data_IF_475872878498
#
_entry.id   IF_475872878498
#
_cell.length_a   1.000
_cell.length_b   1.000
_cell.length_c   1.000
_cell.angle_alpha   90.00
_cell.angle_beta   90.00
_cell.angle_gamma   90.00
#
_symmetry.space_group_name_H-M   'P 1'
#
loop_
_entity.id
_entity.type
_entity.pdbx_description
1 polymer ?
#
# COMPACT_ATOMS: atom_id res chain seq x y z
N UNK A 1 2.10 19.53 -2.52
CA UNK A 1 3.51 18.42 -1.58
C UNK A 1 3.56 16.93 -2.48
N UNK A 2 4.70 16.66 -2.51
CA UNK A 2 4.88 15.11 -3.15
C UNK A 2 5.22 14.10 -2.16
N UNK A 3 4.85 12.75 -2.05
CA UNK A 3 5.34 11.71 -1.50
C UNK A 3 6.13 11.51 -2.86
N UNK A 4 7.60 11.79 -2.71
CA UNK A 4 8.55 11.64 -3.83
C UNK A 4 8.65 10.19 -4.01
N UNK A 5 8.77 9.96 -4.62
CA UNK A 5 9.03 8.17 -5.13
C UNK A 5 10.12 7.75 -4.93
N UNK A 6 10.52 7.21 -3.62
CA UNK A 6 12.12 6.57 -3.51
C UNK A 6 12.45 5.82 -4.62
N UNK A 7 13.98 5.44 -4.59
CA UNK A 7 14.20 4.24 -5.50
C UNK A 7 13.61 2.91 -5.66
N UNK A 8 13.44 2.87 -4.33
CA UNK A 8 12.30 1.48 -3.91
C UNK A 8 10.95 1.34 -4.32
N UNK A 9 10.54 2.70 -4.63
CA UNK A 9 9.43 3.13 -5.34
C UNK A 9 8.81 2.02 -6.76
N UNK A 10 10.03 1.90 -7.33
CA UNK A 10 9.99 1.57 -8.40
C UNK A 10 9.70 -0.85 -8.11
N UNK A 11 10.35 -1.06 -7.25
CA UNK A 11 10.78 -2.25 -6.61
C UNK A 11 9.35 -2.77 -6.47
N UNK A 12 8.53 -1.67 -5.49
CA UNK A 12 7.14 -2.25 -5.35
C UNK A 12 6.18 -1.00 -5.05
N UNK A 13 5.29 -1.34 -5.65
CA UNK A 13 4.79 0.19 -6.24
C UNK A 13 3.61 0.16 -4.82
N UNK A 14 2.63 -1.00 -4.62
CA UNK A 14 2.25 -1.14 -3.33
C UNK A 14 0.45 -0.38 -3.30
N UNK A 15 0.45 0.82 -2.34
CA UNK A 15 -1.05 1.74 -2.18
C UNK A 15 -0.68 2.80 -3.32
N UNK A 16 0.65 3.19 -3.83
CA UNK A 16 0.84 4.26 -5.42
C UNK A 16 0.72 3.28 -6.37
N UNK A 17 -0.01 2.32 -6.68
CA UNK A 17 -1.16 1.60 -7.50
C UNK A 17 -2.79 2.56 -7.65
N UNK A 18 -2.88 2.62 -6.46
CA UNK A 18 -4.30 3.17 -6.82
C UNK A 18 -4.27 4.52 -5.58
N UNK A 19 -3.99 4.93 -4.93
CA UNK A 19 -3.57 6.11 -4.44
C UNK A 19 -2.87 7.38 -4.77
N UNK A 20 -3.26 8.65 -4.98
CA UNK A 20 -2.46 9.28 -5.38
C UNK A 20 -1.37 9.75 -4.64
N UNK A 21 -0.16 9.88 -5.10
CA UNK A 21 1.42 10.04 -4.12
C UNK A 21 2.24 11.44 -4.68
N UNK A 22 0.90 12.32 -5.27
CA UNK A 22 1.53 13.68 -5.84
C UNK A 22 0.16 14.59 -6.15
N UNK A 23 -0.04 15.73 -5.05
CA UNK A 23 -1.20 16.23 -4.96
C UNK A 23 -1.06 17.74 -5.21
N UNK A 24 -1.74 18.34 -6.34
CA UNK A 24 -1.51 19.82 -6.46
C UNK A 24 -2.41 21.04 -5.37
N UNK A 25 -2.38 21.52 -4.58
CA UNK A 25 -3.00 22.34 -3.24
C UNK A 25 -2.96 23.43 -3.49
N UNK A 26 -4.30 24.03 -3.42
CA UNK A 26 -4.77 25.46 -3.84
C UNK A 26 -5.32 25.75 -2.65
N UNK A 27 -5.29 27.34 -1.92
CA UNK A 27 -6.17 27.52 -0.98
C UNK A 27 -7.70 26.91 -0.64
N UNK A 28 -8.36 26.62 -1.61
CA UNK A 28 -9.85 25.96 -1.76
C UNK A 28 -9.61 24.79 -0.89
N UNK A 29 -11.33 24.42 -0.14
CA UNK A 29 -11.27 23.06 0.16
C UNK A 29 -10.36 21.96 0.12
N UNK A 30 -9.69 21.35 1.04
CA UNK A 30 -8.78 20.57 1.12
C UNK A 30 -9.20 19.07 0.62
N UNK A 31 -10.68 18.51 1.14
CA UNK A 31 -11.02 17.56 1.53
C UNK A 31 -10.99 16.80 0.00
N UNK A 32 -12.03 18.08 -0.85
CA UNK A 32 -12.25 18.03 -2.12
C UNK A 32 -10.69 17.15 -3.13
N UNK A 33 -9.81 18.15 -2.59
CA UNK A 33 -8.44 18.17 -3.45
C UNK A 33 -7.53 16.87 -2.95
N UNK A 34 -8.38 15.86 -2.02
CA UNK A 34 -7.17 15.13 -1.52
C UNK A 34 -7.73 14.36 -2.03
N UNK A 35 -9.18 13.51 -2.08
CA UNK A 35 -10.28 12.83 -2.71
C UNK A 35 -9.95 12.70 -3.90
N UNK A 36 -9.72 14.15 -4.78
CA UNK A 36 -9.96 14.10 -6.24
C UNK A 36 -8.78 13.42 -7.45
N UNK A 37 -9.21 11.93 -7.31
CA UNK A 37 -8.43 10.87 -7.86
C UNK A 37 -8.22 11.07 -9.50
N UNK A 38 -7.36 10.80 -10.02
CA UNK A 38 -7.60 10.44 -11.62
C UNK A 38 -8.63 9.56 -11.96
N UNK A 39 -9.21 10.17 -13.42
CA UNK A 39 -9.71 8.95 -13.70
C UNK A 39 -9.39 7.80 -14.49
N UNK A 40 -9.10 6.62 -13.64
CA UNK A 40 -8.51 5.49 -14.04
C UNK A 40 -9.16 4.31 -15.07
N UNK A 41 -9.00 3.50 -15.75
CA UNK A 41 -9.54 2.49 -16.38
C UNK A 41 -9.71 1.43 -15.30
N UNK A 42 -11.20 1.16 -14.78
CA UNK A 42 -10.95 0.00 -13.76
C UNK A 42 -10.81 -1.23 -14.31
N UNK A 43 -10.69 -1.37 -15.68
CA UNK A 43 -10.02 -2.93 -15.84
C UNK A 43 -8.57 -2.66 -16.08
N UNK A 44 -8.25 -2.08 -15.91
CA UNK A 44 -6.34 -1.20 -15.55
C UNK A 44 -6.14 -2.17 -14.25
N UNK A 45 -7.49 -1.19 -13.46
CA UNK A 45 -6.60 -1.75 -12.10
C UNK A 45 -7.01 -3.12 -12.00
N UNK A 46 -7.92 -3.84 -12.71
CA UNK A 46 -8.13 -5.54 -12.20
C UNK A 46 -7.04 -6.36 -12.56
N UNK A 47 -6.05 -5.55 -13.11
CA UNK A 47 -5.00 -6.30 -13.73
C UNK A 47 -3.76 -6.11 -12.88
N UNK A 48 -3.28 -5.12 -12.15
CA UNK A 48 -2.44 -4.69 -11.27
C UNK A 48 -1.12 -4.34 -11.77
N UNK A 49 -0.37 -3.50 -11.22
CA UNK A 49 0.82 -2.90 -11.46
C UNK A 49 1.92 -4.13 -11.55
N UNK A 50 2.10 -4.63 -12.61
CA UNK A 50 3.40 -5.29 -12.02
C UNK A 50 4.25 -4.84 -11.84
N UNK A 51 5.21 -5.14 -10.83
CA UNK A 51 6.28 -4.70 -10.08
C UNK A 51 7.39 -5.59 -9.71
N UNK A 52 8.26 -5.57 -9.07
CA UNK A 52 9.46 -6.32 -9.47
C UNK A 52 8.76 -7.41 -7.72
N UNK A 53 8.61 -6.78 -6.83
CA UNK A 53 8.29 -7.36 -5.60
C UNK A 53 6.74 -8.57 -6.55
N UNK A 54 6.14 -8.03 -7.11
CA UNK A 54 5.34 -9.46 -7.15
C UNK A 54 6.09 -10.71 -7.97
N UNK A 55 7.27 -10.40 -8.74
CA UNK A 55 7.64 -11.24 -9.69
C UNK A 55 8.71 -12.37 -8.07
N UNK A 56 8.87 -11.93 -7.45
CA UNK A 56 9.18 -12.26 -5.86
C UNK A 56 8.56 -12.90 -5.20
N UNK A 57 7.46 -12.72 -5.49
CA UNK A 57 5.93 -13.00 -4.27
C UNK A 57 5.27 -13.93 -4.75
N UNK A 58 4.92 -14.08 -6.21
CA UNK A 58 4.09 -14.66 -7.32
C UNK A 58 4.68 -15.92 -7.95
N UNK A 59 5.56 -15.68 -8.38
CA UNK A 59 6.27 -16.25 -9.47
C UNK A 59 7.06 -17.14 -9.43
N UNK A 60 7.82 -16.77 -8.27
CA UNK A 60 9.23 -17.53 -7.61
C UNK A 60 8.67 -18.90 -6.80
N UNK A 61 7.65 -19.00 -6.11
CA UNK A 61 7.00 -19.82 -5.63
C UNK A 61 6.30 -20.59 -6.50
N UNK A 62 6.26 -20.58 -8.02
CA UNK A 62 5.65 -21.57 -8.71
C UNK A 62 6.40 -21.93 -9.46
N UNK A 63 7.68 -21.27 -9.46
CA UNK A 63 9.35 -22.07 -9.62
C UNK A 63 9.45 -22.95 -8.82
N UNK A 64 9.77 -22.86 -7.81
CA UNK A 64 9.99 -23.76 -6.52
C UNK A 64 9.42 -24.82 -6.46
N UNK A 65 7.96 -24.85 -7.32
CA UNK A 65 7.33 -26.37 -6.89
C UNK A 65 7.31 -26.55 -8.05
N UNK A 66 7.55 -25.83 -9.29
CA UNK A 66 7.89 -26.69 -10.42
C UNK A 66 9.20 -27.71 -10.64
N UNK A 67 10.07 -26.95 -9.96
CA UNK A 67 11.23 -27.98 -9.80
C UNK A 67 11.36 -28.67 -8.65
N UNK A 68 10.45 -28.42 -7.62
CA UNK A 68 10.33 -29.17 -6.26
C UNK A 68 9.30 -30.88 -6.29
N UNK A 69 8.29 -30.66 -6.41
CA UNK A 69 7.18 -31.37 -6.86
C UNK A 69 7.50 -33.09 -6.89
N UNK A 70 7.85 -33.34 -7.77
CA UNK A 70 8.87 -34.25 -8.26
C UNK A 70 10.10 -35.06 -7.97
N UNK A 71 10.62 -34.37 -6.59
CA UNK A 71 11.94 -34.32 -6.42
C UNK A 71 12.17 -36.49 -5.44
N UNK A 72 11.25 -36.68 -4.98
CA UNK A 72 11.03 -38.26 -4.36
C UNK A 72 10.78 -38.97 -4.90
N UNK A 73 8.99 -38.45 -5.94
CA UNK A 73 8.15 -39.44 -6.06
C UNK A 73 8.56 -39.82 -7.66
N UNK A 74 9.53 -39.19 -8.41
CA UNK A 74 10.10 -39.65 -9.62
C UNK A 74 11.27 -40.62 -9.50
N UNK A 75 12.09 -40.83 -8.43
CA UNK A 75 12.72 -41.91 -7.90
C UNK A 75 11.78 -42.99 -7.85
N UNK A 76 10.59 -43.42 -7.37
CA UNK A 76 9.90 -44.27 -6.92
C UNK A 76 8.83 -44.88 -8.12
N UNK A 77 8.72 -43.77 -8.97
CA UNK A 77 7.90 -43.64 -10.32
C UNK A 77 8.52 -44.72 -11.10
N UNK A 78 10.20 -44.34 -11.59
CA UNK A 78 11.23 -44.72 -12.28
C UNK A 78 11.57 -46.09 -11.51
N UNK A 79 11.44 -46.81 -10.31
CA UNK A 79 12.13 -47.68 -9.76
C UNK A 79 13.29 -47.53 -9.30
N UNK A 80 13.77 -46.40 -9.32
CA UNK A 80 15.15 -46.12 -8.60
C UNK A 80 15.26 -46.95 -6.99
N UNK A 81 14.11 -46.05 -6.61
CA UNK A 81 14.15 -46.00 -5.11
C UNK A 81 14.53 -46.94 -4.30
N UNK A 82 14.38 -48.81 -4.59
CA UNK A 82 14.68 -49.55 -4.23
C UNK A 82 16.76 -50.17 -4.48
N UNK A 83 17.12 -49.68 -5.28
CA UNK A 83 18.41 -49.53 -5.42
C UNK A 83 19.21 -48.38 -5.25
N UNK A 84 18.59 -47.32 -4.63
CA UNK A 84 19.25 -46.53 -3.92
C UNK A 84 19.13 -47.16 -2.42
N UNK A 85 18.18 -47.70 -1.86
CA UNK A 85 18.11 -47.66 -0.95
C UNK A 85 19.24 -49.03 -0.30
N UNK A 86 19.25 -50.13 -1.22
CA UNK A 86 20.65 -50.76 -1.59
C UNK A 86 21.60 -50.64 -1.43
N UNK A 87 22.20 -49.43 -2.11
CA UNK A 87 23.50 -49.14 -2.48
C UNK A 87 24.13 -47.93 -0.95
N UNK A 88 23.12 -47.24 -0.86
CA UNK A 88 23.32 -46.41 0.34
C UNK A 88 22.73 -46.44 1.52
N UNK A 89 23.13 -46.43 2.91
CA UNK A 89 22.99 -46.04 4.02
C UNK A 89 21.96 -44.38 4.29
N UNK A 90 22.82 -43.68 3.46
CA UNK A 90 22.41 -42.18 3.91
C UNK A 90 21.31 -41.74 2.60
N UNK A 91 20.58 -42.26 3.01
CA UNK A 91 19.20 -41.62 1.54
C UNK A 91 18.94 -40.53 1.79
N UNK A 92 18.66 -39.62 3.22
CA UNK A 92 18.59 -38.57 3.50
C UNK A 92 19.10 -37.67 2.64
N UNK A 93 20.43 -37.99 2.96
CA UNK A 93 21.99 -36.77 2.25
C UNK A 93 21.48 -36.98 1.23
N UNK A 94 21.51 -38.01 -0.29
CA UNK A 94 21.29 -37.68 -1.88
C UNK A 94 20.03 -36.91 -2.18
N UNK A 95 19.08 -37.31 -1.17
CA UNK A 95 17.56 -36.23 -1.19
C UNK A 95 18.14 -34.99 -0.94
N UNK A 96 18.59 -34.46 0.07
CA UNK A 96 19.24 -33.18 0.62
C UNK A 96 20.05 -32.68 -0.60
N UNK A 97 20.89 -33.54 -0.84
CA UNK A 97 21.81 -32.90 -2.04
C UNK A 97 21.33 -32.55 -3.47
N UNK A 98 19.86 -33.21 -3.83
CA UNK A 98 19.52 -32.68 -4.68
C UNK A 98 18.44 -31.75 -4.50
N UNK A 99 18.14 -31.74 -3.10
CA UNK A 99 17.08 -30.35 -2.77
C UNK A 99 18.17 -29.21 -2.72
N UNK A 100 19.51 -29.33 -2.17
CA UNK A 100 20.51 -27.70 -2.46
C UNK A 100 20.96 -27.75 -3.36
N UNK A 101 20.99 -28.25 -4.71
CA UNK A 101 21.44 -27.80 -5.63
C UNK A 101 20.10 -27.11 -6.40
N UNK A 102 18.47 -27.50 -5.97
CA UNK A 102 17.84 -26.81 -6.35
C UNK A 102 17.67 -25.15 -5.76
N UNK A 103 17.55 -25.38 -4.35
CA UNK A 103 17.85 -24.37 -3.30
C UNK A 103 18.83 -23.32 -4.24
N UNK A 104 19.83 -23.73 -4.30
CA UNK A 104 21.44 -22.98 -4.86
C UNK A 104 21.09 -22.11 -6.27
N UNK A 105 20.21 -22.91 -6.99
CA UNK A 105 19.50 -22.20 -8.36
C UNK A 105 18.71 -21.31 -8.22
N UNK A 106 17.74 -21.41 -7.39
CA UNK A 106 16.72 -20.70 -7.77
C UNK A 106 16.91 -19.22 -6.56
N UNK A 107 18.21 -19.40 -5.50
CA UNK A 107 18.63 -18.41 -4.86
C UNK A 107 19.67 -17.40 -5.69
N UNK A 108 20.57 -18.43 -6.58
CA UNK A 108 21.71 -17.49 -7.45
C UNK A 108 20.64 -16.53 -8.53
N UNK A 109 19.75 -17.23 -8.72
CA UNK A 109 18.49 -16.27 -9.99
C UNK A 109 17.80 -15.26 -9.06
N UNK A 110 17.46 -15.33 -7.60
CA UNK A 110 16.72 -14.45 -6.85
C UNK A 110 17.99 -13.41 -6.93
N UNK A 111 19.26 -13.80 -6.65
CA UNK A 111 20.29 -13.02 -6.36
C UNK A 111 20.93 -12.19 -7.48
N UNK A 112 20.73 -12.59 -8.86
CA UNK A 112 21.03 -11.87 -9.96
C UNK A 112 19.82 -10.91 -10.23
N UNK A 113 18.73 -11.24 -10.13
CA UNK A 113 17.73 -10.38 -10.60
C UNK A 113 17.71 -9.38 -9.27
N UNK A 114 18.25 -9.46 -7.78
CA UNK A 114 18.32 -8.45 -6.94
C UNK A 114 19.35 -7.92 -7.34
N UNK A 115 20.43 -8.40 -7.71
CA UNK A 115 21.67 -7.35 -8.69
C UNK A 115 21.05 -6.40 -9.71
N UNK A 116 20.59 -6.73 -10.81
CA UNK A 116 20.24 -6.46 -11.79
C UNK A 116 19.47 -5.41 -10.85
N UNK A 117 18.50 -4.86 -10.09
CA UNK A 117 17.43 -4.12 -9.59
C UNK A 117 18.05 -3.01 -8.89
N UNK A 118 19.46 -3.63 -7.99
CA UNK A 118 20.66 -2.79 -7.29
C UNK A 118 20.86 -1.91 -8.23
N UNK A 119 21.58 -2.53 -9.81
CA UNK A 119 22.18 -1.72 -10.47
C UNK A 119 21.18 -0.79 -11.42
N UNK A 120 20.25 -1.14 -11.55
CA UNK A 120 19.16 -0.59 -12.65
C UNK A 120 18.14 1.15 -12.21
N UNK A 121 17.78 0.57 -10.77
CA UNK A 121 16.95 1.16 -9.80
C UNK A 121 18.10 2.18 -9.07
N UNK A 122 19.26 2.04 -9.26
CA UNK A 122 20.44 2.68 -8.40
C UNK A 122 20.01 2.34 -6.74
N UNK A 123 19.88 1.31 -6.32
CA UNK A 123 19.00 1.14 -4.92
C UNK A 123 20.72 1.32 -4.39
N UNK A 124 19.88 2.10 -2.64
CA UNK A 124 20.91 2.41 -1.78
C UNK A 124 21.85 0.96 -0.97
N UNK A 125 22.47 1.17 -0.73
CA UNK A 125 23.35 0.03 0.01
C UNK A 125 22.98 -0.10 1.87
N UNK A 126 21.92 0.21 1.88
CA UNK A 126 21.88 0.92 3.47
C UNK A 126 20.93 -0.96 4.31
N UNK A 127 20.19 -0.41 5.17
CA UNK A 127 19.39 -1.09 6.02
C UNK A 127 17.79 -1.14 5.58
N UNK A 128 18.08 -0.97 4.82
CA UNK A 128 16.42 -1.17 3.63
C UNK A 128 16.82 -2.42 2.68
N UNK A 129 18.13 -2.10 1.65
CA UNK A 129 18.53 -3.44 0.88
C UNK A 129 18.74 -4.88 1.46
N UNK A 130 19.14 -4.43 2.83
CA UNK A 130 19.38 -5.68 3.43
C UNK A 130 17.92 -6.39 4.40
N UNK A 131 17.02 -5.50 4.37
CA UNK A 131 15.86 -5.98 4.58
C UNK A 131 15.02 -6.84 4.29
N UNK A 132 14.61 -6.19 2.84
CA UNK A 132 14.31 -6.32 1.91
C UNK A 132 14.70 -7.94 0.85
N UNK A 133 16.28 -7.41 1.11
CA UNK A 133 16.47 -9.22 0.68
C UNK A 133 16.75 -10.48 1.04
N UNK A 134 16.61 -9.76 2.78
CA UNK A 134 16.34 -11.30 4.08
C UNK A 134 15.09 -11.54 3.86
N UNK A 135 13.86 -10.70 3.83
CA UNK A 135 12.51 -10.85 3.36
C UNK A 135 11.84 -12.03 2.81
N UNK A 136 12.97 -11.05 1.17
CA UNK A 136 12.46 -11.77 0.08
C UNK A 136 13.36 -14.11 0.35
N UNK A 137 14.50 -13.77 0.83
CA UNK A 137 14.87 -14.76 1.07
C UNK A 137 14.48 -16.08 1.92
N UNK A 138 13.86 -15.31 2.76
CA UNK A 138 12.70 -16.05 4.16
C UNK A 138 11.81 -16.47 2.95
N UNK A 139 11.37 -15.88 2.41
CA UNK A 139 9.59 -16.44 1.72
C UNK A 139 10.37 -17.28 0.80
N UNK A 140 11.29 -17.26 0.11
CA UNK A 140 11.57 -18.38 -0.55
C UNK A 140 12.02 -19.53 0.20
N UNK A 141 12.82 -19.49 1.14
CA UNK A 141 13.36 -20.45 2.04
C UNK A 141 11.44 -21.27 2.47
N UNK A 142 10.74 -20.67 3.23
CA UNK A 142 9.57 -20.70 3.46
C UNK A 142 8.86 -21.90 2.60
N UNK A 143 8.97 -21.41 1.15
CA UNK A 143 8.35 -22.36 0.03
C UNK A 143 9.07 -23.53 -0.25
N UNK A 144 10.12 -23.70 -0.49
CA UNK A 144 11.07 -24.39 -0.24
C UNK A 144 10.56 -25.95 0.74
N UNK A 145 10.24 -24.75 2.25
CA UNK A 145 9.79 -25.73 3.24
C UNK A 145 9.07 -26.53 3.25
N UNK A 146 7.82 -25.96 2.72
CA UNK A 146 6.46 -26.14 2.30
C UNK A 146 6.44 -27.04 0.99
N UNK A 147 7.10 -26.94 0.69
CA UNK A 147 7.47 -27.90 -1.13
C UNK A 147 7.92 -29.44 -0.26
N UNK A 148 9.13 -29.23 0.23
CA UNK A 148 9.83 -30.34 1.47
C UNK A 148 8.64 -31.13 2.00
N UNK A 149 7.95 -30.67 2.71
CA UNK A 149 6.55 -31.22 3.69
C UNK A 149 5.96 -31.60 2.58
N UNK A 150 5.05 -31.15 1.85
CA UNK A 150 4.18 -32.30 0.83
C UNK A 150 5.45 -33.32 0.08
N UNK A 151 6.31 -33.38 -0.40
CA UNK A 151 6.98 -34.16 -1.34
C UNK A 151 7.06 -35.32 -0.28
N UNK A 152 7.46 -35.20 1.66
CA UNK A 152 8.15 -35.68 2.39
C UNK A 152 7.15 -37.19 2.42
N UNK A 153 5.33 -36.69 2.62
CA UNK A 153 4.26 -37.59 2.44
C UNK A 153 3.87 -38.66 1.23
N UNK A 154 5.81 -38.20 0.58
CA UNK A 154 5.63 -40.02 -0.59
C UNK A 154 4.70 -39.77 -1.48
N UNK A 155 3.70 -39.46 -1.54
CA UNK A 155 2.74 -39.31 -2.77
C UNK A 155 3.59 -39.39 -4.30
N UNK A 156 2.25 -39.31 -5.11
CA UNK A 156 2.73 -39.30 -6.65
C UNK A 156 3.27 -38.30 -6.98
N UNK A 157 3.80 -37.76 -8.35
CA UNK A 157 4.38 -36.47 -8.63
C UNK A 157 3.14 -35.69 -8.74
N UNK A 158 1.93 -36.52 -9.40
CA UNK A 158 0.58 -35.56 -9.73
C UNK A 158 0.10 -35.32 -8.53
N UNK A 159 -0.06 -35.90 -7.54
CA UNK A 159 -0.87 -35.57 -6.40
C UNK A 159 0.36 -34.01 -5.52
N UNK A 160 1.63 -34.48 -6.00
CA UNK A 160 2.47 -33.48 -5.17
C UNK A 160 2.12 -32.32 -5.77
N UNK A 161 2.24 -31.96 -7.26
CA UNK A 161 1.92 -31.15 -8.18
C UNK A 161 0.84 -30.55 -7.61
N UNK A 162 -0.55 -30.69 -7.96
CA UNK A 162 -1.55 -30.23 -7.75
C UNK A 162 -1.67 -29.90 -6.06
N UNK A 163 -1.37 -30.37 -5.02
CA UNK A 163 -1.48 -30.02 -3.67
C UNK A 163 -0.30 -28.69 -3.49
N UNK A 164 0.59 -28.92 -3.88
CA UNK A 164 1.63 -27.65 -3.77
C UNK A 164 0.89 -26.42 -4.61
N UNK A 165 0.07 -26.70 -5.51
CA UNK A 165 -0.34 -25.45 -6.26
C UNK A 165 -1.44 -25.17 -5.29
N UNK A 166 -2.54 -26.11 -5.38
CA UNK A 166 -3.72 -25.22 -4.27
C UNK A 166 -3.25 -24.65 -2.82
N UNK A 167 -2.06 -24.89 -2.79
CA UNK A 167 -1.18 -24.61 -1.48
C UNK A 167 -0.84 -22.73 -1.86
N UNK A 168 -0.37 -23.16 -3.28
CA UNK A 168 -0.27 -21.67 -3.26
C UNK A 168 -1.46 -21.05 -3.71
N UNK A 169 -2.59 -20.95 -4.45
CA UNK A 169 -3.42 -20.71 -4.61
C UNK A 169 -4.27 -20.53 -3.69
N UNK A 170 -4.16 -21.01 -2.09
CA UNK A 170 -4.66 -20.49 -1.13
C UNK A 170 -4.05 -19.07 -0.68
N UNK A 171 -3.11 -19.68 -0.37
CA UNK A 171 -1.73 -18.91 0.39
C UNK A 171 -2.01 -17.38 -0.57
N UNK A 172 -2.06 -17.22 -1.40
CA UNK A 172 -1.43 -15.93 -2.47
C UNK A 172 -3.00 -15.40 -2.82
N UNK A 173 -3.46 -16.11 -2.63
CA UNK A 173 -4.87 -15.54 -3.96
C UNK A 173 -5.94 -15.36 -2.67
N UNK A 174 -6.83 -17.13 -2.56
CA UNK A 174 -7.76 -16.77 -2.00
C UNK A 174 -7.98 -16.42 -0.54
N UNK A 175 -6.87 -16.39 0.29
CA UNK A 175 -7.02 -16.03 2.09
C UNK A 175 -6.44 -14.00 1.86
N UNK A 176 -5.80 -13.64 0.98
CA UNK A 176 -5.42 -12.20 0.50
C UNK A 176 -7.30 -11.67 0.10
N UNK A 177 -7.44 -12.00 -0.63
CA UNK A 177 -8.78 -11.72 -1.22
C UNK A 177 -10.08 -12.27 -0.43
N UNK A 178 -10.06 -12.95 0.47
CA UNK A 178 -11.27 -13.64 1.67
C UNK A 178 -11.12 -12.57 2.71
N UNK A 179 -9.31 -12.34 2.80
CA UNK A 179 -9.62 -11.19 4.05
C UNK A 179 -9.58 -9.95 3.71
N UNK A 180 -10.01 -9.47 2.50
CA UNK A 180 -10.14 -7.94 1.62
C UNK A 180 -11.52 -7.83 1.91
N UNK A 181 -12.28 -8.77 1.09
CA UNK A 181 -13.99 -9.54 1.69
C UNK A 181 -13.90 -9.14 3.02
N UNK A 182 -13.82 -9.85 3.63
CA UNK A 182 -13.74 -9.69 5.20
C UNK A 182 -13.83 -8.41 5.91
N UNK A 183 -12.27 -7.59 5.93
CA UNK A 183 -12.28 -6.00 5.99
C UNK A 183 -13.18 -4.96 5.10
N UNK A 184 -13.29 -5.55 4.17
CA UNK A 184 -15.07 -4.55 3.72
C UNK A 184 -16.03 -4.47 4.39
N UNK A 185 -16.55 -6.14 4.77
CA UNK A 185 -17.97 -5.98 5.42
C UNK A 185 -17.39 -5.44 7.11
N UNK A 186 -16.49 -5.43 7.50
CA UNK A 186 -16.25 -5.02 9.33
C UNK A 186 -16.04 -4.04 9.42
N UNK A 187 -15.14 -3.47 8.44
CA UNK A 187 -14.87 -2.32 8.80
C UNK A 187 -15.41 -1.37 7.63
N UNK A 188 -16.17 -0.99 7.16
CA UNK A 188 -16.93 -0.20 6.15
C UNK A 188 -16.65 1.23 6.21
N UNK A 189 -16.23 1.71 5.19
CA UNK A 189 -15.58 2.89 5.07
C UNK A 189 -16.87 4.16 4.41
N UNK A 190 -18.34 4.44 4.65
CA UNK A 190 -18.82 4.66 4.01
C UNK A 190 -18.83 6.52 3.91
N UNK A 191 -18.40 6.64 5.08
CA UNK A 191 -17.77 8.02 5.69
C UNK A 191 -16.71 8.78 4.44
N UNK A 192 -16.50 7.93 3.56
CA UNK A 192 -15.55 8.61 2.68
C UNK A 192 -16.56 8.89 1.62
N UNK A 193 -17.65 8.51 1.20
CA UNK A 193 -18.33 9.70 0.35
C UNK A 193 -19.29 10.62 1.25
N UNK A 194 -19.24 10.20 2.35
CA UNK A 194 -19.94 11.37 3.22
C UNK A 194 -19.09 12.33 3.11
N UNK A 195 -17.76 12.14 3.55
CA UNK A 195 -16.94 13.42 3.37
C UNK A 195 -17.08 14.04 2.23
N UNK A 196 -16.95 13.55 1.11
CA UNK A 196 -17.05 14.25 -0.08
C UNK A 196 -18.35 15.05 0.03
N UNK A 197 -19.70 14.87 0.06
CA UNK A 197 -20.46 15.16 -0.05
C UNK A 197 -21.12 16.62 1.09
N UNK A 198 -20.61 15.98 2.41
CA UNK A 198 -20.32 17.22 3.26
C UNK A 198 -19.40 18.53 3.07
N UNK A 199 -18.45 18.30 2.74
CA UNK A 199 -17.66 19.12 2.42
C UNK A 199 -18.40 19.88 1.17
N UNK A 200 -18.56 19.45 -0.15
CA UNK A 200 -19.51 20.06 -1.18
C UNK A 200 -20.82 20.72 -0.46
N UNK A 201 -21.57 20.38 0.06
CA UNK A 201 -23.03 21.09 1.21
C UNK A 201 -22.16 22.14 1.85
N UNK A 202 -21.16 21.69 2.90
CA UNK A 202 -20.30 22.41 3.82
C UNK A 202 -20.00 23.77 3.43
N UNK A 203 -19.92 24.15 1.91
CA UNK A 203 -19.53 25.36 1.33
C UNK A 203 -20.08 25.60 0.47
N UNK A 204 -21.24 25.11 -0.40
CA UNK A 204 -22.26 25.24 -1.62
C UNK A 204 -23.61 25.98 -0.86
N UNK A 205 -23.90 25.41 0.50
CA UNK A 205 -25.13 26.12 1.13
C UNK A 205 -24.94 26.97 1.47
N UNK A 206 -23.69 27.51 2.03
CA UNK A 206 -23.23 28.64 2.35
C UNK A 206 -24.02 29.82 1.60
N UNK A 207 -23.71 29.82 0.83
CA UNK A 207 -24.27 31.10 -0.42
C UNK A 207 -25.28 31.32 -0.14
N UNK A 208 -26.59 30.94 0.18
CA UNK A 208 -27.77 31.25 0.61
C UNK A 208 -28.03 31.23 2.02
N UNK A 209 -27.12 31.57 3.05
CA UNK A 209 -26.79 31.65 4.46
C UNK A 209 -26.61 32.97 4.80
N UNK A 210 -26.88 33.71 5.74
CA UNK A 210 -26.02 34.69 6.24
C UNK A 210 -24.83 34.65 6.66
N UNK A 211 -23.85 35.59 6.37
CA UNK A 211 -22.56 35.35 6.48
C UNK A 211 -21.81 34.93 7.47
N UNK A 212 -22.40 35.55 8.67
CA UNK A 212 -22.13 35.09 10.12
C UNK A 212 -22.13 33.86 10.18
N UNK A 213 -22.88 33.04 9.71
CA UNK A 213 -23.18 31.29 9.94
C UNK A 213 -21.69 30.86 9.57
N UNK A 214 -20.61 31.44 8.15
CA UNK A 214 -19.50 31.07 8.02
C UNK A 214 -18.39 31.77 8.59
N UNK A 215 -18.62 32.99 9.22
CA UNK A 215 -17.45 33.99 9.79
C UNK A 215 -17.41 33.88 11.13
N UNK A 216 -18.36 33.74 11.77
CA UNK A 216 -18.38 32.81 13.64
C UNK A 216 -17.35 32.06 13.45
N UNK A 217 -17.50 30.68 13.02
CA UNK A 217 -16.61 29.57 12.83
C UNK A 217 -15.34 29.85 12.61
N UNK A 218 -15.28 30.80 11.24
CA UNK A 218 -13.92 30.67 10.84
C UNK A 218 -12.87 31.75 11.70
N UNK A 219 -13.98 32.66 12.20
CA UNK A 219 -13.15 33.38 12.99
C UNK A 219 -12.52 32.74 14.47
N UNK A 220 -13.23 31.99 14.80
CA UNK A 220 -13.04 31.19 16.10
C UNK A 220 -11.68 30.04 15.68
N UNK A 221 -11.87 29.09 14.79
CA UNK A 221 -10.62 28.85 14.30
C UNK A 221 -9.43 29.35 13.87
N UNK A 222 -9.82 30.61 13.50
CA UNK A 222 -8.59 31.53 12.93
C UNK A 222 -8.92 33.05 13.75
N UNK A 223 -8.23 32.92 15.08
CA UNK A 223 -8.44 34.41 16.02
C UNK A 223 -7.72 35.04 15.47
N UNK A 224 -6.63 35.00 14.53
CA UNK A 224 -5.48 36.09 14.15
C UNK A 224 -5.89 36.67 13.21
N UNK A 225 -7.15 36.32 11.99
CA UNK A 225 -7.57 36.79 11.16
C UNK A 225 -8.55 38.00 11.31
N UNK A 226 -8.90 38.12 12.92
CA UNK A 226 -9.90 38.69 13.11
C UNK A 226 -9.36 40.47 12.91
N UNK A 227 -8.13 40.76 13.09
CA UNK A 227 -7.92 41.94 13.08
C UNK A 227 -7.77 42.55 11.78
N UNK A 228 -8.03 41.69 10.46
CA UNK A 228 -7.96 42.05 8.95
C UNK A 228 -9.58 43.05 8.85
N UNK A 229 -9.99 43.56 8.10
CA UNK A 229 -11.54 44.12 7.74
C UNK A 229 -11.87 43.20 7.75
N UNK A 230 -13.51 42.88 7.76
CA UNK A 230 -13.76 41.87 7.03
C UNK A 230 -15.49 42.92 6.28
N UNK A 231 -15.38 43.02 5.20
CA UNK A 231 -16.33 43.71 4.19
C UNK A 231 -17.81 42.89 4.51
N UNK A 232 -18.55 43.50 5.96
CA UNK A 232 -19.56 42.71 5.72
C UNK A 232 -21.01 43.16 4.80
N UNK A 233 -21.14 44.12 4.47
CA UNK A 233 -21.78 45.21 3.64
C UNK A 233 -21.84 44.15 2.13
N UNK A 234 -21.07 43.80 1.58
CA UNK A 234 -20.37 43.35 0.23
C UNK A 234 -21.35 41.85 0.23
N UNK A 235 -22.20 41.54 -1.38
CA UNK A 235 -22.68 40.07 -1.42
C UNK A 235 -21.36 39.34 -1.36
N UNK A 236 -20.05 39.68 -2.26
CA UNK A 236 -18.95 38.87 -2.40
C UNK A 236 -17.42 39.75 -1.67
N UNK A 237 -16.99 39.03 -1.17
CA UNK A 237 -15.44 39.23 -0.85
C UNK A 237 -14.73 37.63 -1.14
N UNK A 238 -13.42 38.14 -1.04
CA UNK A 238 -12.28 36.81 -0.86
C UNK A 238 -11.52 36.67 0.19
N UNK A 239 -12.68 37.51 1.25
CA UNK A 239 -12.35 36.65 2.50
C UNK A 239 -13.21 35.80 3.32
N UNK A 240 -14.60 36.46 2.81
CA UNK A 240 -15.82 35.21 3.18
C UNK A 240 -16.04 34.05 2.31
N UNK A 241 -15.62 34.07 0.91
CA UNK A 241 -15.21 33.03 -0.11
C UNK A 241 -14.30 31.70 0.25
N UNK A 242 -12.91 32.13 1.26
CA UNK A 242 -12.08 31.72 1.89
C UNK A 242 -12.57 30.47 2.77
N UNK A 243 -13.20 31.82 3.96
CA UNK A 243 -14.28 31.41 5.10
C UNK A 243 -14.77 30.19 4.82
N UNK A 244 -15.28 30.40 3.71
CA UNK A 244 -16.49 29.39 3.58
C UNK A 244 -15.77 27.79 3.17
N UNK A 245 -14.92 28.55 2.36
CA UNK A 245 -14.09 26.97 1.68
C UNK A 245 -13.28 26.45 3.03
N UNK A 246 -13.26 27.20 4.18
CA UNK A 246 -12.74 26.54 5.55
C UNK A 246 -13.72 25.45 5.78
N UNK A 247 -15.03 26.23 6.17
CA UNK A 247 -15.88 25.98 6.73
C UNK A 247 -16.66 24.43 6.18
N UNK A 248 -16.61 24.15 4.51
CA UNK A 248 -16.70 23.01 4.08
C UNK A 248 -15.56 21.47 5.03
N UNK A 249 -14.22 22.51 5.01
CA UNK A 249 -13.55 21.49 5.45
C UNK A 249 -13.75 20.94 7.29
N UNK A 250 -13.74 21.88 7.73
CA UNK A 250 -14.22 21.62 9.38
C UNK A 250 -15.51 21.09 9.09
N UNK A 251 -16.32 20.87 8.39
CA UNK A 251 -17.59 20.33 8.59
C UNK A 251 -17.40 18.66 7.98
N UNK A 252 -16.86 18.43 7.30
CA UNK A 252 -15.87 16.96 7.08
C UNK A 252 -15.06 16.70 8.22
N UNK A 253 -14.69 17.01 9.00
CA UNK A 253 -13.35 16.92 10.18
C UNK A 253 -14.02 15.84 11.14
N UNK A 254 -14.86 15.74 11.87
CA UNK A 254 -15.66 14.47 12.30
C UNK A 254 -15.47 13.50 11.26
N UNK A 255 -16.13 13.37 10.00
CA UNK A 255 -15.99 12.16 8.65
C UNK A 255 -14.77 11.77 8.99
N UNK A 256 -13.84 12.70 8.79
CA UNK A 256 -12.21 12.07 8.66
C UNK A 256 -11.92 11.92 9.78
N UNK A 257 -12.21 12.03 10.70
CA UNK A 257 -11.50 10.94 12.02
C UNK A 257 -11.91 9.54 12.31
N UNK A 258 -12.78 9.67 11.72
CA UNK A 258 -13.76 8.25 11.65
C UNK A 258 -13.24 7.41 10.39
N UNK A 259 -12.79 8.35 9.27
CA UNK A 259 -12.34 7.35 8.54
C UNK A 259 -10.88 7.01 8.68
N UNK A 260 -9.63 8.25 9.31
CA UNK A 260 -8.72 7.45 10.29
C UNK A 260 -8.56 6.26 10.97
N UNK A 261 -9.50 6.23 11.96
CA UNK A 261 -9.83 5.09 12.76
C UNK A 261 -9.95 4.08 12.27
N UNK A 262 -10.91 4.19 11.31
CA UNK A 262 -11.41 2.76 9.89
C UNK A 262 -9.68 1.69 9.71
N UNK A 263 -9.14 3.02 9.21
CA UNK A 263 -8.22 2.89 8.05
C UNK A 263 -7.25 2.09 9.45
N UNK A 264 -6.86 2.54 10.07
CA UNK A 264 -5.87 2.22 11.41
C UNK A 264 -6.52 0.92 12.07
N UNK A 265 -7.67 0.63 11.92
CA UNK A 265 -8.13 -0.59 12.23
C UNK A 265 -8.24 -1.78 11.66
N UNK A 266 -8.31 -1.32 10.26
CA UNK A 266 -7.91 -1.98 9.08
C UNK A 266 -6.79 -2.78 9.14
N UNK A 267 -5.60 -1.73 9.38
CA UNK A 267 -4.52 -1.76 9.16
C UNK A 267 -3.86 -2.89 10.17
N UNK A 268 -3.97 -2.28 11.64
CA UNK A 268 -3.55 -3.41 12.56
C UNK A 268 -4.49 -4.81 12.49
N UNK A 269 -5.58 -5.12 11.85
CA UNK A 269 -6.16 -6.36 11.51
C UNK A 269 -5.63 -7.13 10.70
N UNK A 270 -4.39 -6.29 9.41
CA UNK A 270 -4.45 -6.97 8.56
C UNK A 270 -2.48 -7.40 8.96
N UNK A 271 -1.77 -6.48 9.55
CA UNK A 271 -0.92 -6.68 10.24
C UNK A 271 -0.49 -7.97 11.15
N UNK A 272 -1.96 -8.20 12.09
CA UNK A 272 -2.00 -9.51 12.58
C UNK A 272 -2.30 -10.66 12.14
N UNK A 273 -2.96 -10.70 10.99
CA UNK A 273 -3.19 -12.11 9.93
C UNK A 273 -2.18 -12.16 8.76
N UNK A 274 -1.22 -11.10 9.02
CA UNK A 274 0.20 -10.94 7.98
C UNK A 274 1.16 -12.14 8.93
N UNK A 275 0.92 -12.02 10.27
CA UNK A 275 1.87 -13.01 11.19
C UNK A 275 1.72 -14.66 10.67
N UNK A 276 0.43 -14.87 10.32
CA UNK A 276 0.62 -16.04 10.16
C UNK A 276 0.07 -16.73 8.02
N UNK A 277 0.79 -15.39 7.61
CA UNK A 277 0.06 -15.59 6.05
C UNK A 277 1.54 -14.74 5.54
N UNK A 278 2.56 -16.02 5.09
CA UNK A 278 4.11 -15.53 4.37
C UNK A 278 3.77 -14.66 3.62
N UNK A 279 2.65 -15.00 2.06
CA UNK A 279 2.73 -14.24 1.14
C UNK A 279 2.15 -12.76 1.41
N UNK A 280 1.12 -12.41 2.57
CA UNK A 280 0.89 -11.20 3.29
C UNK A 280 1.41 -10.12 4.26
N UNK A 281 2.62 -10.75 4.85
CA UNK A 281 3.80 -10.72 5.07
C UNK A 281 5.05 -9.86 4.18
N UNK A 282 5.21 -10.72 3.17
CA UNK A 282 6.10 -10.30 2.43
C UNK A 282 5.98 -9.20 2.01
N UNK A 283 4.53 -9.39 1.72
CA UNK A 283 4.33 -8.08 0.56
C UNK A 283 4.14 -6.60 1.23
N UNK A 284 3.69 -6.60 2.62
CA UNK A 284 3.77 -5.62 3.38
C UNK A 284 4.51 -4.88 3.77
N UNK A 285 5.28 -5.96 4.16
CA UNK A 285 7.00 -5.93 4.69
C UNK A 285 7.72 -4.87 3.37
N UNK A 286 7.76 -5.83 2.43
CA UNK A 286 8.33 -5.01 1.21
C UNK A 286 7.90 -3.12 0.46
N UNK A 287 6.46 -3.40 0.79
CA UNK A 287 5.82 -2.42 0.38
C UNK A 287 5.88 -1.01 1.52
N UNK A 288 6.05 -1.52 2.90
CA UNK A 288 6.75 -0.86 3.77
C UNK A 288 8.23 -0.04 3.96
N UNK A 289 8.97 -1.18 3.42
CA UNK A 289 10.31 -1.02 2.61
C UNK A 289 10.44 0.00 1.62
N UNK A 290 9.84 0.09 1.04
CA UNK A 290 9.72 1.29 -0.28
C UNK A 290 8.79 2.33 0.10
N UNK A 291 8.18 2.75 1.42
CA UNK A 291 7.40 3.59 1.50
C UNK A 291 6.40 3.59 0.67
N UNK A 292 5.62 2.71 0.34
CA UNK A 292 4.56 2.56 -0.43
C UNK A 292 3.39 1.97 -0.06
N UNK A 293 3.47 1.47 1.39
CA UNK A 293 2.10 1.38 2.24
C UNK A 293 1.09 2.43 2.70
N UNK A 294 0.35 1.53 2.84
CA UNK A 294 -0.80 2.62 3.96
C UNK A 294 -0.03 3.76 5.05
N UNK A 295 0.66 3.40 5.82
CA UNK A 295 0.72 4.80 6.43
C UNK A 295 1.40 5.54 6.15
N UNK A 296 2.79 5.37 5.40
CA UNK A 296 3.20 6.25 4.57
C UNK A 296 2.46 6.88 3.39
N UNK A 297 1.18 6.80 3.03
CA UNK A 297 0.49 7.29 2.53
C UNK A 297 -0.42 8.22 3.33
N UNK A 298 -0.80 7.50 4.31
CA UNK A 298 -1.78 8.59 5.37
C UNK A 298 -1.36 9.46 5.99
N UNK A 299 0.65 9.24 6.40
CA UNK A 299 1.52 10.54 6.65
C UNK A 299 1.64 11.39 6.10
N UNK A 300 1.77 11.34 4.40
CA UNK A 300 1.47 12.05 3.32
C UNK A 300 -0.05 12.91 3.63
N UNK A 301 -1.09 12.33 3.39
CA UNK A 301 -2.24 12.68 3.70
C UNK A 301 -2.27 14.14 4.77
N UNK A 302 -1.54 13.54 5.82
CA UNK A 302 -1.61 14.37 7.21
C UNK A 302 -0.21 15.84 6.75
N UNK A 303 0.93 15.47 5.77
CA UNK A 303 1.80 16.40 5.43
C UNK A 303 1.07 17.87 4.41
N UNK A 304 0.12 16.65 3.78
CA UNK A 304 -0.46 17.85 2.75
C UNK A 304 -0.85 18.55 3.19
N UNK A 305 -2.46 18.22 4.55
CA UNK A 305 -3.29 18.85 5.31
C UNK A 305 -2.20 20.20 6.11
N UNK A 306 -1.04 20.03 6.66
CA UNK A 306 -0.24 20.68 7.31
C UNK A 306 -0.27 22.01 6.75
N UNK A 307 0.84 21.60 5.10
CA UNK A 307 1.19 22.89 3.94
C UNK A 307 0.33 23.12 3.39
N UNK A 308 -1.04 22.93 3.00
CA UNK A 308 -2.22 23.72 2.76
C UNK A 308 -2.33 24.61 3.83
N UNK A 309 -2.79 24.58 5.27
CA UNK A 309 -2.53 25.14 6.45
C UNK A 309 -1.64 26.36 6.44
N UNK A 310 -0.49 26.07 5.84
CA UNK A 310 0.23 26.91 5.87
C UNK A 310 0.66 27.96 4.61
N UNK A 311 0.00 27.46 3.30
CA UNK A 311 -0.34 28.36 2.15
C UNK A 311 -1.45 29.48 2.81
N UNK A 312 -2.35 28.74 3.23
CA UNK A 312 -3.56 29.84 3.61
C UNK A 312 -3.87 31.05 4.42
N UNK A 313 -2.88 30.11 5.70
CA UNK A 313 -1.73 31.29 6.64
C UNK A 313 -0.82 32.52 5.83
N UNK A 314 -0.18 32.03 5.25
CA UNK A 314 0.74 33.21 4.25
C UNK A 314 -0.04 34.02 3.58
N UNK A 315 -1.09 33.66 2.57
CA UNK A 315 -1.84 34.04 1.62
C UNK A 315 -2.79 35.01 2.04
N UNK A 316 -3.75 34.77 2.82
CA UNK A 316 -4.56 35.08 3.65
C UNK A 316 -4.52 36.93 4.23
N UNK A 317 -3.54 37.00 4.71
CA UNK A 317 -2.92 38.52 5.13
C UNK A 317 -3.20 39.33 3.98
N UNK A 318 -2.62 38.70 2.82
CA UNK A 318 -2.39 40.07 1.72
C UNK A 318 -3.68 39.83 0.76
N UNK A 319 -4.86 38.50 1.01
CA UNK A 319 -5.81 38.62 0.09
C UNK A 319 -7.35 39.57 0.85
N UNK A 320 -6.99 39.29 2.64
CA UNK A 320 -8.18 39.84 2.87
C UNK A 320 -7.46 41.59 3.34
N UNK A 321 -6.93 42.00 2.96
CA UNK A 321 -6.13 43.58 2.74
C UNK A 321 -6.25 44.18 1.58
N UNK A 322 -6.61 43.07 0.63
CA UNK A 322 -6.76 43.42 -0.97
C UNK A 322 -5.46 44.10 -1.57
N UNK A 323 -3.97 43.24 -0.84
CA UNK A 323 -3.25 43.31 -1.22
C UNK A 323 -2.62 42.49 -2.33
N UNK A 324 -1.34 42.63 -3.29
CA UNK A 324 -0.85 42.02 -4.54
C UNK A 324 -0.12 41.19 -3.91
N UNK A 325 -1.06 39.68 -4.49
CA UNK A 325 -0.26 38.48 -3.95
C UNK A 325 1.42 38.45 -4.72
N UNK A 326 1.82 38.73 -5.60
CA UNK A 326 3.04 39.43 -6.16
C UNK A 326 4.48 40.12 -4.55
N UNK A 327 3.46 40.52 -4.01
CA UNK A 327 4.48 41.27 -3.26
C UNK A 327 4.47 40.55 -1.47
N UNK A 328 3.89 39.41 -1.49
CA UNK A 328 3.83 38.78 -0.28
C UNK A 328 4.86 37.11 -0.25
#
# INVERSE_FOLDING_TARGET
MANAPDQWAAFANGQRDINPYLISVTMLGLEGQLYDTDITNPVSMLLGNMDLSFVFIFLFPLVIIAFSYNLLSEQRENGIWPLLKSQTGQLLKVIWQKLAVRIIAVFAVALILLSAAIFYLQLPFDATLLAASNLIFLYLAFWFAASFLVISMGKSSSYNASALVSLWVVICIVVPASLNLFLSQKFPVPEALQNVINQREGYHEKWDMPKETTMEPFFEHYPQLKKYPFPKELTFSWYWYFGMQQMGDDQAAASKVAIDEKLASRQYFTNMMALFFPTIQTQLGINELAGSDLSTHLEFQQAVRKYHEQIRLNFYPAIFQNQDIASA
#
